data_IF_700974505630
#
_entry.id   IF_700974505630
#
_cell.length_a   1.000
_cell.length_b   1.000
_cell.length_c   1.000
_cell.angle_alpha   90.00
_cell.angle_beta   90.00
_cell.angle_gamma   90.00
#
_symmetry.space_group_name_H-M   'P 1'
#
loop_
_entity.id
_entity.type
_entity.pdbx_description
1 polymer ?
#
# COMPACT_ATOMS: atom_id res chain seq x y z
N UNK A 1 16.34 47.73 46.78
CA UNK A 1 15.46 47.01 45.71
C UNK A 1 15.81 46.46 44.56
N UNK A 2 15.52 45.54 43.97
CA UNK A 2 15.60 45.60 41.95
C UNK A 2 14.45 45.99 41.81
N UNK A 3 14.94 47.26 40.15
CA UNK A 3 14.05 47.86 39.68
C UNK A 3 14.38 47.13 38.21
N UNK A 4 13.65 46.30 37.09
CA UNK A 4 13.66 46.09 36.29
C UNK A 4 13.46 46.72 35.17
N UNK A 5 14.70 47.69 34.22
CA UNK A 5 14.62 48.58 33.39
C UNK A 5 14.62 47.72 31.54
N UNK A 6 13.56 48.09 31.31
CA UNK A 6 13.01 47.86 30.05
C UNK A 6 13.61 48.82 28.76
N UNK A 7 14.12 48.54 27.81
CA UNK A 7 14.28 49.44 26.96
C UNK A 7 14.66 48.81 25.77
N UNK A 8 14.79 49.66 24.12
CA UNK A 8 14.63 48.87 23.03
C UNK A 8 15.64 47.67 22.91
N UNK A 9 16.95 47.32 23.79
CA UNK A 9 17.71 46.42 23.51
C UNK A 9 17.44 45.33 24.60
N UNK A 10 16.51 45.44 25.36
CA UNK A 10 15.90 44.13 26.50
C UNK A 10 15.45 44.77 28.19
N UNK A 11 15.37 44.07 28.56
CA UNK A 11 15.04 43.84 29.55
C UNK A 11 16.21 43.77 30.66
N UNK A 12 17.06 44.53 31.70
CA UNK A 12 18.06 45.03 32.85
C UNK A 12 17.36 44.71 33.96
N UNK A 13 18.31 44.66 34.99
CA UNK A 13 17.97 44.85 36.00
C UNK A 13 18.94 45.76 36.83
N UNK A 14 18.20 46.85 37.63
CA UNK A 14 19.03 47.24 38.28
C UNK A 14 19.01 47.32 39.73
N UNK A 15 19.88 47.43 40.44
CA UNK A 15 20.00 47.24 42.31
C UNK A 15 19.82 48.72 42.37
N UNK A 16 18.84 49.04 43.54
CA UNK A 16 18.48 50.73 44.02
C UNK A 16 18.62 50.00 45.32
N UNK A 17 18.95 51.12 46.18
CA UNK A 17 19.46 51.30 47.55
C UNK A 17 18.12 51.03 48.42
N UNK A 18 16.90 51.54 48.04
CA UNK A 18 15.58 51.46 48.80
C UNK A 18 14.89 52.24 47.92
N UNK A 19 13.24 52.11 48.40
CA UNK A 19 12.51 52.99 47.51
C UNK A 19 12.41 54.55 47.71
N UNK A 20 13.51 55.24 48.61
CA UNK A 20 13.45 57.03 48.68
C UNK A 20 14.71 57.58 48.01
N UNK A 21 15.41 56.67 46.96
CA UNK A 21 15.67 57.10 45.84
C UNK A 21 15.28 57.69 45.20
N UNK A 22 16.06 59.19 44.26
CA UNK A 22 15.70 60.10 43.57
C UNK A 22 15.37 59.73 42.17
N UNK A 23 14.57 60.10 41.29
CA UNK A 23 14.78 60.61 40.30
C UNK A 23 16.47 59.97 39.22
N UNK A 24 17.11 60.92 39.98
CA UNK A 24 18.44 61.79 39.67
C UNK A 24 19.69 60.25 39.95
N UNK A 25 19.22 59.87 40.91
CA UNK A 25 20.22 58.79 42.00
C UNK A 25 19.71 57.56 40.92
N UNK A 26 18.39 57.32 40.39
CA UNK A 26 18.33 56.33 39.41
C UNK A 26 18.74 56.53 38.40
N UNK A 27 18.96 57.45 37.41
CA UNK A 27 19.72 58.11 36.36
C UNK A 27 21.00 57.49 36.19
N UNK A 28 21.75 57.69 37.90
CA UNK A 28 23.42 57.56 38.11
C UNK A 28 23.90 56.50 38.11
N UNK A 29 22.33 55.73 38.66
CA UNK A 29 22.75 53.77 38.85
C UNK A 29 22.24 53.09 37.24
N UNK A 30 21.59 53.93 36.42
CA UNK A 30 21.49 53.41 34.86
C UNK A 30 22.38 54.22 34.21
N UNK A 31 23.54 54.84 34.60
CA UNK A 31 24.57 55.38 33.67
C UNK A 31 25.64 53.95 34.27
N UNK A 32 25.62 54.07 35.51
CA UNK A 32 27.16 53.41 35.97
C UNK A 32 27.08 51.73 35.33
N UNK A 33 25.28 51.29 35.50
CA UNK A 33 25.31 49.92 35.88
C UNK A 33 24.76 49.06 34.23
N UNK A 34 23.95 50.40 33.58
CA UNK A 34 23.71 50.30 31.94
C UNK A 34 24.32 50.99 30.64
N UNK A 35 25.14 51.73 31.22
CA UNK A 35 26.42 52.82 30.37
C UNK A 35 25.80 53.48 29.13
N UNK A 36 24.37 53.60 30.15
CA UNK A 36 23.76 54.91 29.30
C UNK A 36 23.91 56.38 30.07
N UNK A 37 24.79 57.35 28.95
CA UNK A 37 24.84 58.59 29.82
C UNK A 37 23.34 59.63 30.54
N UNK A 38 23.38 59.92 31.55
CA UNK A 38 22.59 60.49 32.15
C UNK A 38 21.74 62.02 31.48
N UNK A 39 22.10 62.14 30.35
CA UNK A 39 22.23 63.35 29.52
C UNK A 39 20.87 62.78 28.14
N UNK A 40 21.12 61.54 27.89
CA UNK A 40 20.12 61.11 27.03
C UNK A 40 19.32 59.59 27.80
N UNK A 41 18.91 59.75 29.12
CA UNK A 41 17.69 59.15 29.59
C UNK A 41 16.57 59.58 29.92
N UNK A 42 15.54 59.05 29.40
CA UNK A 42 14.39 59.38 29.47
C UNK A 42 13.87 58.18 30.14
N UNK A 43 13.04 58.60 31.34
CA UNK A 43 12.31 57.44 32.13
C UNK A 43 11.17 57.89 32.43
N UNK A 44 10.33 56.34 31.90
CA UNK A 44 8.69 56.44 32.42
C UNK A 44 8.04 55.21 33.09
N UNK A 45 7.14 55.03 33.68
CA UNK A 45 6.47 54.17 34.08
C UNK A 45 5.50 53.51 32.82
N UNK A 46 5.53 54.40 31.96
CA UNK A 46 4.49 54.40 30.83
C UNK A 46 5.41 53.21 29.58
N UNK A 47 5.09 52.22 29.40
CA UNK A 47 4.85 51.19 28.27
C UNK A 47 5.49 52.39 26.89
N UNK A 48 4.58 52.72 26.62
CA UNK A 48 4.40 54.02 25.37
C UNK A 48 5.73 54.73 24.89
N UNK A 49 6.50 55.11 25.86
CA UNK A 49 7.81 55.64 25.70
C UNK A 49 8.97 55.01 24.51
N UNK A 50 8.54 53.80 24.73
CA UNK A 50 9.36 53.21 23.99
C UNK A 50 9.02 53.08 22.71
N UNK A 51 7.70 53.51 22.43
CA UNK A 51 7.34 53.43 20.62
C UNK A 51 7.57 55.18 20.05
N UNK A 52 8.04 55.68 21.08
CA UNK A 52 8.08 57.40 20.34
C UNK A 52 9.37 57.03 19.78
N UNK A 53 8.68 57.72 18.39
CA UNK A 53 9.63 57.89 16.55
C UNK A 53 9.94 59.19 16.79
N UNK A 54 9.49 60.17 17.15
CA UNK A 54 10.08 61.97 16.96
C UNK A 54 10.22 62.34 18.73
N UNK A 55 11.80 63.21 18.76
CA UNK A 55 12.55 63.57 20.32
C UNK A 55 10.90 64.16 21.03
N UNK A 56 9.99 65.53 19.81
CA UNK A 56 9.14 65.82 20.03
C UNK A 56 8.18 65.20 21.08
N UNK A 57 7.84 64.10 20.75
CA UNK A 57 6.62 63.39 21.68
C UNK A 57 7.00 62.70 23.25
N UNK A 58 8.42 62.63 23.48
CA UNK A 58 8.63 62.49 24.92
C UNK A 58 8.24 63.30 25.92
N UNK A 59 8.23 64.69 25.34
CA UNK A 59 7.26 65.91 26.27
C UNK A 59 6.13 65.10 27.07
N UNK A 60 5.69 64.11 26.09
CA UNK A 60 4.17 63.74 27.39
C UNK A 60 4.57 62.48 27.90
N UNK A 61 5.20 62.07 28.05
CA UNK A 61 6.28 61.28 29.85
C UNK A 61 6.85 62.32 30.89
N UNK A 62 6.05 62.84 31.52
CA UNK A 62 6.46 63.90 32.58
C UNK A 62 6.46 63.52 33.87
N UNK A 63 6.04 61.96 34.38
CA UNK A 63 6.11 61.42 35.15
C UNK A 63 7.03 60.90 35.81
N UNK A 64 8.37 60.85 35.23
CA UNK A 64 9.49 60.94 35.78
C UNK A 64 10.34 62.18 35.69
N UNK A 65 10.37 63.20 35.24
CA UNK A 65 10.52 64.68 34.83
C UNK A 65 11.52 65.07 35.75
N UNK A 66 10.77 64.92 36.33
CA UNK A 66 11.59 65.93 38.30
C UNK A 66 12.92 65.11 38.66
N UNK A 67 13.92 65.47 38.57
CA UNK A 67 15.01 64.96 39.28
C UNK A 67 14.98 64.51 40.40
N UNK A 68 14.23 65.82 41.16
CA UNK A 68 14.25 65.27 42.71
C UNK A 68 13.64 64.78 43.18
N UNK A 69 12.31 64.26 42.69
CA UNK A 69 11.47 63.24 43.10
C UNK A 69 11.82 62.15 43.47
N UNK A 70 11.08 61.52 44.87
CA UNK A 70 11.65 60.17 45.08
C UNK A 70 11.14 59.23 44.28
N UNK A 71 11.30 57.99 44.05
CA UNK A 71 11.08 56.44 43.01
C UNK A 71 9.56 56.36 44.22
N UNK A 72 9.35 56.67 45.65
CA UNK A 72 8.16 56.50 46.02
C UNK A 72 6.87 56.78 45.62
N UNK A 73 6.99 58.04 45.45
CA UNK A 73 5.93 58.82 44.47
C UNK A 73 5.57 58.13 43.54
N UNK A 74 5.90 57.22 42.50
CA UNK A 74 5.61 56.17 41.56
C UNK A 74 5.14 55.15 42.23
N UNK A 75 4.88 54.54 43.19
CA UNK A 75 4.22 53.20 43.41
C UNK A 75 5.43 52.71 43.04
N UNK A 76 6.96 52.43 42.75
CA UNK A 76 7.49 51.40 42.68
C UNK A 76 8.05 50.74 43.07
N UNK A 77 7.47 49.40 43.43
CA UNK A 77 8.02 48.27 44.62
C UNK A 77 9.40 47.69 43.79
N UNK A 78 9.40 45.92 44.45
CA UNK A 78 10.54 45.34 43.88
C UNK A 78 10.50 44.64 43.00
N UNK A 79 11.43 44.69 41.77
CA UNK A 79 10.62 44.22 40.79
C UNK A 79 9.93 45.20 39.61
N UNK A 80 9.36 46.09 39.78
CA UNK A 80 8.57 47.04 39.13
C UNK A 80 9.67 47.20 37.89
N UNK A 81 8.52 47.85 36.74
CA UNK A 81 9.44 47.67 35.34
C UNK A 81 9.10 49.42 34.98
N UNK A 82 10.51 50.35 35.07
CA UNK A 82 10.58 51.73 34.78
C UNK A 82 11.21 51.33 32.98
N UNK A 83 10.42 51.85 31.90
CA UNK A 83 10.88 51.93 30.71
C UNK A 83 11.69 53.17 30.57
N UNK A 84 12.90 52.95 29.78
CA UNK A 84 14.46 53.79 29.25
C UNK A 84 13.96 53.66 28.09
N UNK A 85 13.90 54.90 27.44
CA UNK A 85 14.23 55.71 26.04
C UNK A 85 15.34 56.34 25.96
N UNK A 86 15.96 56.06 25.59
CA UNK A 86 17.66 56.68 24.96
C UNK A 86 18.09 56.87 23.39
N UNK A 87 18.91 58.15 23.18
CA UNK A 87 19.67 57.83 21.72
C UNK A 87 21.17 57.75 21.96
N UNK A 88 21.59 57.02 20.90
CA UNK A 88 22.29 56.54 20.46
C UNK A 88 22.74 54.67 20.82
N UNK A 89 23.79 54.74 20.43
CA UNK A 89 24.27 52.84 20.59
C UNK A 89 24.55 52.50 21.40
N UNK A 90 24.48 51.51 22.37
CA UNK A 90 25.49 50.89 22.97
C UNK A 90 26.09 49.12 23.09
N UNK A 91 26.76 49.04 23.86
CA UNK A 91 27.15 47.65 23.74
C UNK A 91 26.85 46.61 24.90
N UNK A 92 25.61 46.20 24.79
CA UNK A 92 24.39 45.34 25.64
C UNK A 92 25.43 44.00 26.02
N UNK A 93 25.75 43.95 27.34
CA UNK A 93 26.12 42.21 27.56
C UNK A 93 25.19 41.35 26.86
N UNK A 94 25.79 40.65 25.99
CA UNK A 94 24.41 39.58 24.96
C UNK A 94 23.95 38.80 25.95
N UNK A 95 22.55 38.84 25.93
CA UNK A 95 21.80 37.75 26.76
C UNK A 95 21.98 36.61 26.13
N UNK A 96 21.73 35.27 26.62
CA UNK A 96 22.35 33.65 25.98
C UNK A 96 21.67 33.75 24.88
N UNK A 97 22.35 33.19 23.80
CA UNK A 97 21.81 33.16 22.30
C UNK A 97 20.57 32.22 22.57
N UNK A 98 19.67 33.00 21.97
CA UNK A 98 17.98 32.13 21.44
C UNK A 98 18.03 30.96 20.30
N UNK A 99 18.18 30.51 20.80
CA UNK A 99 18.29 29.09 20.05
C UNK A 99 16.66 28.72 19.62
N UNK A 100 16.24 29.13 18.55
CA UNK A 100 14.90 28.72 18.38
C UNK A 100 14.77 27.33 18.54
N UNK A 101 14.21 26.75 19.39
CA UNK A 101 13.43 25.29 19.63
C UNK A 101 12.95 24.84 18.15
N UNK A 102 13.66 23.69 17.61
CA UNK A 102 13.37 23.13 16.50
C UNK A 102 11.55 22.54 16.71
N UNK A 103 11.23 22.56 15.32
CA UNK A 103 9.52 22.53 14.76
C UNK A 103 8.69 23.00 14.95
N UNK A 104 8.40 24.51 15.56
CA UNK A 104 7.55 25.88 15.18
C UNK A 104 8.50 26.37 13.96
N UNK A 105 7.39 26.31 12.54
CA UNK A 105 8.22 27.32 11.29
C UNK A 105 8.86 26.99 10.38
N UNK A 106 9.04 25.53 9.94
CA UNK A 106 9.70 25.04 8.55
C UNK A 106 8.49 25.28 7.70
N UNK A 107 8.29 26.36 6.96
CA UNK A 107 7.53 26.77 5.59
C UNK A 107 7.67 26.02 5.06
N UNK A 108 6.42 24.90 4.47
CA UNK A 108 5.95 23.59 3.80
C UNK A 108 6.59 24.29 2.13
N UNK A 109 7.65 24.26 1.93
CA UNK A 109 8.20 24.37 0.47
C UNK A 109 7.24 23.63 -1.13
N UNK A 110 7.76 24.65 -2.11
CA UNK A 110 6.51 23.81 -2.76
C UNK A 110 6.85 22.33 -3.66
N UNK A 111 8.59 21.67 -2.99
CA UNK A 111 8.59 20.39 -2.89
C UNK A 111 8.23 19.74 -2.05
N UNK A 112 8.34 19.78 -1.02
CA UNK A 112 7.22 19.08 0.42
C UNK A 112 5.76 18.79 -0.23
N UNK A 113 5.20 19.88 -1.03
CA UNK A 113 4.08 19.46 -1.11
C UNK A 113 4.14 19.08 -2.70
N UNK A 114 4.46 18.83 -3.68
CA UNK A 114 4.90 17.88 -4.72
C UNK A 114 5.38 16.15 -4.46
N UNK A 115 6.38 16.37 -3.25
CA UNK A 115 6.51 15.34 -2.94
C UNK A 115 5.19 14.69 -2.09
N UNK A 116 4.69 15.01 -1.27
CA UNK A 116 3.10 14.40 -0.68
C UNK A 116 2.36 14.21 -2.13
N UNK A 117 2.19 15.23 -2.82
CA UNK A 117 1.50 14.33 -4.73
C UNK A 117 1.74 13.01 -4.93
N UNK A 118 0.32 12.06 -4.73
CA UNK A 118 1.01 10.56 -5.21
C UNK A 118 1.01 10.89 -6.75
N UNK A 119 2.30 10.66 -6.72
CA UNK A 119 1.94 10.17 -8.58
C UNK A 119 2.21 9.29 -9.30
N UNK A 120 0.93 9.05 -10.19
CA UNK A 120 0.90 7.58 -11.17
C UNK A 120 1.95 7.78 -12.28
N UNK A 121 3.15 6.58 -12.33
CA UNK A 121 3.83 6.73 -13.46
C UNK A 121 3.99 5.14 -14.07
N UNK A 122 3.65 5.03 -15.55
CA UNK A 122 3.92 3.48 -15.84
C UNK A 122 5.44 2.92 -15.46
N UNK A 123 4.46 1.69 -14.92
CA UNK A 123 6.27 1.02 -14.54
C UNK A 123 6.67 -0.06 -15.48
N UNK A 124 7.44 0.62 -16.47
CA UNK A 124 8.45 -0.14 -17.11
C UNK A 124 8.70 -2.07 -17.25
N UNK A 125 9.04 -2.27 -15.87
CA UNK A 125 9.47 -3.44 -16.04
C UNK A 125 8.71 -4.37 -14.84
N UNK A 126 8.19 -5.36 -15.37
CA UNK A 126 7.62 -6.61 -14.10
C UNK A 126 8.72 -6.74 -13.09
N UNK A 127 8.49 -7.54 -11.70
CA UNK A 127 8.94 -7.98 -10.88
C UNK A 127 9.52 -9.88 -11.65
N UNK A 128 8.41 -10.14 -12.01
CA UNK A 128 8.29 -11.74 -12.88
C UNK A 128 9.21 -11.33 -14.10
N UNK A 129 10.25 -12.21 -14.56
CA UNK A 129 10.63 -11.91 -15.94
C UNK A 129 10.17 -12.91 -16.87
N UNK A 130 9.28 -14.22 -16.19
CA UNK A 130 8.23 -14.60 -17.34
C UNK A 130 7.22 -15.06 -16.57
N UNK A 131 6.01 -16.19 -17.33
CA UNK A 131 5.31 -17.25 -16.60
C UNK A 131 5.10 -18.03 -17.74
N UNK A 132 5.73 -19.52 -17.06
CA UNK A 132 5.58 -20.55 -17.87
C UNK A 132 3.93 -21.43 -17.78
N UNK A 133 3.60 -21.60 -18.65
CA UNK A 133 2.08 -23.22 -18.09
C UNK A 133 2.56 -23.76 -18.71
N UNK A 134 2.19 -25.37 -17.85
CA UNK A 134 1.99 -26.51 -18.00
C UNK A 134 0.74 -26.72 -19.28
N UNK A 135 1.53 -26.98 -20.63
CA UNK A 135 0.73 -27.88 -21.28
C UNK A 135 -0.95 -28.29 -21.37
N UNK A 136 -0.98 -29.24 -19.97
CA UNK A 136 -1.95 -30.00 -20.22
C UNK A 136 -3.09 -29.45 -19.47
N UNK A 137 -2.79 -29.13 -17.92
CA UNK A 137 -3.56 -27.99 -17.41
C UNK A 137 -3.83 -26.39 -18.35
N UNK A 138 -2.89 -25.95 -18.97
CA UNK A 138 -3.71 -24.85 -19.52
C UNK A 138 -4.45 -24.78 -20.31
N UNK A 139 -4.30 -26.06 -21.39
CA UNK A 139 -5.11 -26.84 -21.99
C UNK A 139 -7.16 -27.08 -21.73
N UNK A 140 -6.57 -27.55 -20.01
CA UNK A 140 -8.04 -28.59 -19.54
C UNK A 140 -8.53 -26.88 -18.95
N UNK A 141 -7.65 -25.98 -18.88
CA UNK A 141 -8.65 -24.83 -18.32
C UNK A 141 -9.52 -23.81 -19.76
N UNK A 142 -8.70 -23.74 -20.67
CA UNK A 142 -9.26 -23.04 -21.93
C UNK A 142 -10.47 -24.36 -22.77
N UNK A 143 -9.94 -25.58 -22.75
CA UNK A 143 -10.95 -26.08 -23.34
C UNK A 143 -12.73 -26.44 -22.48
N UNK A 144 -12.50 -26.20 -21.02
CA UNK A 144 -13.83 -25.62 -20.45
C UNK A 144 -14.21 -24.60 -20.73
N UNK A 145 -13.75 -23.58 -20.79
CA UNK A 145 -14.12 -21.85 -20.94
C UNK A 145 -14.25 -21.90 -22.35
N UNK A 146 -13.71 -22.57 -23.77
CA UNK A 146 -14.43 -22.79 -24.93
C UNK A 146 -15.00 -23.52 -25.40
N UNK A 147 -15.36 -24.81 -24.61
CA UNK A 147 -16.25 -25.63 -25.05
C UNK A 147 -17.43 -25.82 -24.42
N UNK A 148 -17.38 -25.41 -23.25
CA UNK A 148 -18.76 -25.79 -22.08
C UNK A 148 -19.17 -24.24 -21.61
N UNK A 149 -18.38 -23.08 -21.06
CA UNK A 149 -18.67 -21.96 -21.51
C UNK A 149 -19.18 -20.75 -22.66
N UNK A 150 -18.32 -21.27 -23.65
CA UNK A 150 -18.01 -20.41 -24.75
C UNK A 150 -17.63 -19.01 -24.27
N UNK A 151 -16.99 -18.80 -23.82
CA UNK A 151 -16.47 -17.20 -23.09
C UNK A 151 -17.91 -16.46 -22.29
N UNK A 152 -18.97 -17.19 -22.57
CA UNK A 152 -20.34 -16.40 -22.26
C UNK A 152 -20.25 -15.57 -20.61
N UNK A 153 -19.97 -16.45 -19.90
CA UNK A 153 -19.24 -16.41 -18.37
C UNK A 153 -17.91 -16.20 -18.17
N UNK A 154 -17.79 -14.93 -16.96
CA UNK A 154 -15.98 -15.23 -16.01
C UNK A 154 -15.94 -16.46 -16.24
N UNK A 155 -15.08 -17.03 -15.38
CA UNK A 155 -14.17 -18.39 -14.96
C UNK A 155 -12.71 -17.92 -14.35
N UNK A 156 -12.60 -17.98 -13.41
CA UNK A 156 -10.79 -17.85 -12.53
C UNK A 156 -10.38 -19.05 -12.09
N UNK A 157 -8.91 -19.14 -11.32
CA UNK A 157 -8.44 -19.84 -10.43
C UNK A 157 -7.44 -19.57 -10.25
N UNK A 158 -6.62 -19.95 -8.86
CA UNK A 158 -5.26 -19.74 -8.61
C UNK A 158 -4.60 -20.52 -9.12
N UNK A 159 -3.47 -19.91 -9.55
CA UNK A 159 -2.37 -20.42 -9.96
C UNK A 159 -1.17 -21.40 -9.36
N UNK A 160 -0.80 -22.30 -8.95
CA UNK A 160 0.28 -23.16 -8.27
C UNK A 160 1.14 -23.66 -9.60
N UNK A 161 2.28 -23.10 -8.48
CA UNK A 161 4.00 -23.59 -9.19
C UNK A 161 5.09 -22.93 -8.86
N UNK A 162 5.86 -23.00 -8.95
CA UNK A 162 7.55 -22.78 -8.63
C UNK A 162 7.95 -20.97 -8.82
N UNK A 163 8.45 -20.30 -8.12
CA UNK A 163 9.06 -19.28 -8.62
C UNK A 163 10.87 -19.35 -8.03
N UNK A 164 11.52 -19.06 -9.63
CA UNK A 164 12.74 -18.93 -9.11
C UNK A 164 13.46 -17.42 -9.11
N UNK A 165 14.43 -17.67 -8.53
CA UNK A 165 15.28 -16.22 -7.60
C UNK A 165 15.23 -15.53 -9.22
N UNK A 166 15.60 -15.54 -10.32
CA UNK A 166 15.24 -14.45 -11.47
C UNK A 166 14.20 -14.43 -11.71
N UNK A 167 12.93 -14.82 -11.39
CA UNK A 167 11.13 -14.17 -11.13
C UNK A 167 10.83 -15.04 -12.64
N UNK A 168 11.03 -16.11 -12.75
CA UNK A 168 10.66 -17.10 -13.87
C UNK A 168 9.32 -18.28 -12.97
N UNK A 169 8.30 -17.94 -13.46
CA UNK A 169 7.22 -18.35 -12.44
C UNK A 169 6.55 -19.75 -13.23
N UNK A 170 6.72 -20.79 -12.95
CA UNK A 170 6.17 -22.32 -13.97
C UNK A 170 4.95 -22.54 -12.91
N UNK A 171 3.47 -22.64 -14.13
CA UNK A 171 2.79 -23.08 -13.58
C UNK A 171 2.37 -24.34 -13.98
N UNK A 172 2.28 -25.31 -12.77
CA UNK A 172 2.11 -27.11 -12.89
C UNK A 172 0.35 -27.01 -12.91
N UNK A 173 -0.27 -26.65 -11.94
CA UNK A 173 -1.91 -26.52 -12.23
C UNK A 173 -2.35 -25.45 -12.20
N UNK A 174 -3.65 -25.41 -11.88
CA UNK A 174 -4.46 -24.25 -11.79
C UNK A 174 -5.41 -24.85 -10.95
N UNK A 175 -5.97 -24.15 -9.56
CA UNK A 175 -7.18 -24.62 -8.61
C UNK A 175 -7.97 -23.64 -8.86
N UNK A 176 -9.60 -23.91 -9.38
CA UNK A 176 -10.56 -23.15 -9.60
C UNK A 176 -11.56 -23.34 -8.35
N UNK A 177 -11.17 -22.11 -7.64
CA UNK A 177 -12.37 -21.78 -6.13
C UNK A 177 -13.60 -21.82 -6.87
N UNK A 178 -14.72 -21.90 -5.65
CA UNK A 178 -16.18 -22.02 -5.88
C UNK A 178 -16.24 -20.80 -6.23
N UNK A 179 -17.17 -20.38 -7.34
CA UNK A 179 -17.12 -19.36 -8.08
C UNK A 179 -18.84 -18.92 -8.80
N UNK A 180 -19.00 -17.87 -8.83
CA UNK A 180 -19.93 -17.29 -9.70
C UNK A 180 -19.47 -16.57 -10.78
N UNK A 181 -19.67 -16.75 -11.72
CA UNK A 181 -19.28 -16.02 -13.39
C UNK A 181 -20.64 -15.54 -13.69
N UNK A 182 -20.22 -14.32 -14.04
CA UNK A 182 -20.98 -13.25 -14.97
C UNK A 182 -20.61 -12.73 -16.23
N UNK A 183 -21.37 -11.83 -16.82
CA UNK A 183 -20.66 -11.49 -18.16
C UNK A 183 -19.68 -10.47 -18.27
N UNK A 184 -19.64 -9.60 -17.14
CA UNK A 184 -18.38 -8.23 -16.41
C UNK A 184 -17.66 -8.66 -15.38
N UNK A 185 -18.48 -9.58 -14.47
CA UNK A 185 -17.98 -9.80 -13.02
C UNK A 185 -17.52 -11.04 -12.85
N UNK A 186 -17.17 -11.59 -11.85
CA UNK A 186 -16.21 -13.20 -11.53
C UNK A 186 -16.01 -12.90 -10.25
N UNK A 187 -17.06 -13.22 -8.90
CA UNK A 187 -17.66 -13.78 -7.46
C UNK A 187 -17.00 -14.64 -7.21
N UNK A 188 -15.70 -14.83 -6.59
CA UNK A 188 -15.48 -15.89 -5.93
C UNK A 188 -16.05 -16.47 -4.56
N UNK A 189 -16.56 -17.43 -4.64
CA UNK A 189 -17.03 -17.83 -3.22
C UNK A 189 -16.01 -18.49 -2.48
N UNK A 190 -15.22 -17.69 -1.87
CA UNK A 190 -13.91 -18.44 -1.46
C UNK A 190 -13.96 -19.26 -0.03
N UNK A 191 -13.32 -20.50 0.06
CA UNK A 191 -13.89 -20.98 1.24
C UNK A 191 -12.38 -21.51 2.05
N UNK A 192 -12.27 -21.41 3.21
CA UNK A 192 -10.81 -20.93 4.04
C UNK A 192 -9.88 -22.36 4.15
N UNK A 193 -11.22 -23.02 4.39
CA UNK A 193 -11.13 -24.19 5.08
C UNK A 193 -9.99 -25.18 3.65
N UNK A 194 -10.87 -24.96 2.31
CA UNK A 194 -10.76 -25.88 1.01
C UNK A 194 -9.65 -25.13 0.80
N UNK A 195 -9.23 -24.05 1.10
CA UNK A 195 -7.93 -22.87 0.06
C UNK A 195 -6.70 -23.46 0.97
N UNK A 196 -6.88 -23.64 2.02
CA UNK A 196 -5.98 -24.00 3.22
C UNK A 196 -5.27 -25.80 2.49
N UNK A 197 -6.02 -26.25 2.92
CA UNK A 197 -6.19 -27.88 2.24
C UNK A 197 -5.30 -27.91 0.58
N UNK A 198 -5.44 -26.68 0.09
CA UNK A 198 -5.60 -26.68 -1.40
C UNK A 198 -3.71 -26.27 -1.47
N UNK A 199 -3.86 -25.48 -0.38
CA UNK A 199 -2.36 -24.94 0.38
C UNK A 199 -1.14 -25.92 0.71
N UNK A 200 -2.03 -26.86 1.70
CA UNK A 200 -1.19 -27.70 2.07
C UNK A 200 -0.79 -29.40 0.99
N UNK A 201 -1.53 -29.43 0.34
CA UNK A 201 -1.51 -30.14 -1.00
C UNK A 201 -0.02 -29.63 -2.11
N UNK A 202 -0.42 -28.19 -2.06
CA UNK A 202 0.36 -27.54 -2.94
C UNK A 202 2.20 -27.87 -2.31
N UNK A 203 2.06 -27.64 -0.92
CA UNK A 203 3.05 -27.24 -0.40
C UNK A 203 3.50 -28.58 -0.08
N UNK A 204 3.06 -29.77 0.15
CA UNK A 204 3.35 -31.28 -0.15
C UNK A 204 4.23 -31.83 -1.24
N UNK A 205 3.52 -31.09 -2.72
CA UNK A 205 3.90 -31.23 -3.93
C UNK A 205 5.04 -30.44 -4.57
N UNK A 206 6.03 -29.46 -3.42
CA UNK A 206 6.59 -28.55 -3.70
C UNK A 206 6.49 -27.27 -4.26
N UNK A 207 4.94 -26.97 -4.60
CA UNK A 207 4.33 -25.62 -5.05
C UNK A 207 3.73 -24.47 -4.18
N UNK A 208 3.50 -23.43 -4.80
CA UNK A 208 2.83 -22.19 -3.84
C UNK A 208 1.89 -21.63 -4.98
N UNK A 209 1.11 -20.70 -4.37
CA UNK A 209 0.29 -19.79 -5.02
C UNK A 209 1.08 -19.07 -5.70
N UNK A 210 1.10 -18.64 -6.91
CA UNK A 210 1.47 -17.78 -7.61
C UNK A 210 0.98 -16.72 -8.53
N UNK A 211 0.04 -16.65 -9.17
CA UNK A 211 -0.85 -16.34 -9.34
C UNK A 211 -2.19 -16.78 -9.36
N UNK A 212 -3.21 -15.50 -10.32
CA UNK A 212 -4.68 -15.64 -10.75
C UNK A 212 -4.98 -15.67 -12.02
N UNK A 213 -5.49 -16.52 -12.56
CA UNK A 213 -6.05 -16.46 -14.22
C UNK A 213 -7.72 -16.56 -14.25
N UNK A 214 -7.84 -15.75 -15.14
CA UNK A 214 -9.30 -15.49 -15.59
C UNK A 214 -9.58 -15.56 -16.77
N UNK A 215 -11.02 -15.00 -17.12
CA UNK A 215 -11.66 -15.15 -18.49
C UNK A 215 -12.13 -14.07 -18.63
N UNK A 216 -12.21 -13.01 -19.90
CA UNK A 216 -12.58 -12.13 -20.65
C UNK A 216 -13.89 -12.71 -21.62
N UNK A 217 -14.94 -12.48 -21.11
CA UNK A 217 -16.66 -12.40 -22.13
C UNK A 217 -15.98 -11.93 -23.64
N UNK A 218 -17.04 -12.81 -24.68
CA UNK A 218 -16.77 -12.29 -25.64
C UNK A 218 -17.80 -10.88 -26.26
N UNK A 219 -18.40 -10.72 -25.05
CA UNK A 219 -19.08 -9.47 -24.83
C UNK A 219 -18.11 -8.11 -24.40
N UNK A 220 -16.99 -8.88 -23.94
CA UNK A 220 -15.94 -7.47 -23.06
C UNK A 220 -14.57 -7.44 -24.24
N UNK A 221 -14.26 -8.24 -25.06
CA UNK A 221 -13.53 -8.22 -25.70
C UNK A 221 -13.43 -7.49 -27.03
N UNK A 222 -15.28 -7.07 -27.41
CA UNK A 222 -15.04 -6.17 -28.50
C UNK A 222 -15.08 -4.48 -27.92
N UNK A 223 -14.32 -4.32 -26.76
CA UNK A 223 -14.01 -3.20 -25.99
C UNK A 223 -12.65 -2.67 -26.10
N UNK A 224 -12.17 -1.59 -26.15
CA UNK A 224 -10.91 -1.22 -26.16
C UNK A 224 -10.23 -0.32 -24.53
N UNK A 225 -9.60 -2.09 -23.76
CA UNK A 225 -9.34 -1.92 -23.00
C UNK A 225 -8.60 -3.25 -22.69
N UNK A 226 -7.41 -3.16 -21.81
CA UNK A 226 -6.85 -4.76 -21.42
C UNK A 226 -7.80 -5.22 -20.25
N UNK A 227 -7.77 -4.20 -18.89
CA UNK A 227 -8.83 -4.81 -17.82
C UNK A 227 -10.17 -3.91 -17.60
N UNK A 228 -10.85 -4.10 -17.61
CA UNK A 228 -11.90 -3.35 -16.42
C UNK A 228 -11.53 -2.61 -15.00
N UNK A 229 -12.17 -1.65 -14.72
CA UNK A 229 -11.87 -1.32 -13.13
C UNK A 229 -12.49 -2.44 -12.28
N UNK A 230 -12.92 -3.17 -12.18
CA UNK A 230 -13.52 -4.47 -11.80
C UNK A 230 -12.28 -4.93 -11.42
N UNK A 231 -12.20 -5.59 -12.55
CA UNK A 231 -11.10 -6.95 -12.93
C UNK A 231 -9.19 -6.11 -12.72
N UNK A 232 -9.13 -4.88 -12.19
CA UNK A 232 -7.82 -4.26 -11.72
C UNK A 232 -8.05 -4.26 -10.15
N UNK A 233 -9.05 -3.94 -9.72
CA UNK A 233 -9.51 -4.16 -8.47
C UNK A 233 -9.20 -5.54 -7.72
N UNK A 234 -10.06 -6.85 -8.28
CA UNK A 234 -9.92 -7.76 -8.01
C UNK A 234 -8.14 -8.06 -7.92
N UNK A 235 -7.50 -8.49 -9.49
CA UNK A 235 -6.14 -8.23 -9.54
C UNK A 235 -5.20 -7.82 -8.09
N UNK A 236 -5.38 -6.25 -8.11
CA UNK A 236 -4.80 -5.45 -7.07
C UNK A 236 -5.10 -6.45 -5.93
N UNK A 237 -6.14 -6.56 -5.31
CA UNK A 237 -6.65 -7.28 -3.76
C UNK A 237 -5.91 -8.31 -4.07
N UNK A 238 -5.80 -9.30 -4.56
CA UNK A 238 -5.43 -10.72 -4.90
C UNK A 238 -3.81 -10.87 -4.54
N UNK A 239 -3.29 -9.68 -5.44
CA UNK A 239 -1.66 -9.61 -5.64
C UNK A 239 -1.18 -8.93 -4.11
N UNK A 240 -1.90 -7.78 -3.47
CA UNK A 240 -2.03 -7.48 -2.25
C UNK A 240 -2.21 -8.63 -0.80
N UNK A 241 -2.66 -9.33 -1.08
CA UNK A 241 -3.27 -10.26 -0.14
C UNK A 241 -2.09 -11.26 -0.42
N UNK A 242 -1.42 -11.61 -1.40
CA UNK A 242 -0.35 -12.90 -1.64
C UNK A 242 0.98 -12.74 -0.98
N UNK A 243 0.76 -10.83 -0.54
CA UNK A 243 2.25 -10.71 0.18
C UNK A 243 3.47 -10.80 -0.69
N UNK A 244 3.48 -11.61 -2.09
CA UNK A 244 4.71 -11.78 -2.75
C UNK A 244 4.45 -10.94 -3.68
N UNK A 245 6.28 -10.51 -4.13
CA UNK A 245 6.51 -9.05 -5.03
C UNK A 245 6.58 -9.85 -6.01
N UNK A 246 6.14 -11.04 -6.62
CA UNK A 246 6.34 -11.90 -7.41
C UNK A 246 4.95 -12.76 -7.92
N UNK A 247 4.05 -12.35 -8.38
CA UNK A 247 2.78 -12.27 -8.61
C UNK A 247 2.25 -11.97 -9.75
N UNK A 248 1.12 -13.07 -10.66
CA UNK A 248 0.89 -12.56 -12.01
C UNK A 248 -0.31 -12.76 -12.37
N UNK A 249 -1.01 -12.16 -12.59
CA UNK A 249 -2.42 -12.12 -13.28
C UNK A 249 -2.34 -12.24 -14.57
N UNK A 250 -3.21 -13.39 -15.03
CA UNK A 250 -3.45 -13.88 -16.72
C UNK A 250 -4.66 -13.61 -16.89
N UNK A 251 -4.96 -13.11 -18.48
CA UNK A 251 -6.36 -13.18 -18.60
C UNK A 251 -6.26 -14.02 -19.77
N UNK A 252 -7.36 -14.28 -20.10
CA UNK A 252 -8.02 -15.88 -21.55
C UNK A 252 -8.94 -15.28 -22.17
N UNK A 253 -8.74 -14.80 -23.16
CA UNK A 253 -9.34 -14.33 -24.19
C UNK A 253 -9.95 -14.95 -25.56
N UNK A 254 -11.23 -14.93 -26.48
CA UNK A 254 -11.02 -15.09 -27.62
C UNK A 254 -11.01 -14.10 -28.40
N UNK A 255 -10.02 -14.73 -29.36
CA UNK A 255 -10.09 -13.73 -30.37
C UNK A 255 -9.94 -14.47 -31.78
N UNK A 256 -10.55 -13.11 -32.83
CA UNK A 256 -10.13 -13.75 -34.44
C UNK A 256 -9.43 -14.13 -34.99
N UNK A 257 -9.50 -15.09 -35.44
CA UNK A 257 -7.86 -15.53 -36.60
C UNK A 257 -8.35 -15.36 -37.86
N UNK A 258 -7.39 -15.10 -38.46
CA UNK A 258 -7.19 -14.28 -39.79
C UNK A 258 -7.83 -15.27 -41.08
N UNK A 259 -8.72 -16.60 -40.55
CA UNK A 259 -9.36 -17.67 -41.44
C UNK A 259 -10.41 -17.53 -40.97
N UNK A 260 -10.97 -16.38 -40.05
CA UNK A 260 -12.32 -16.55 -39.68
C UNK A 260 -12.83 -17.41 -38.40
N UNK A 261 -11.31 -18.13 -38.15
CA UNK A 261 -11.88 -18.54 -36.83
C UNK A 261 -11.83 -18.27 -35.61
N UNK A 262 -11.51 -18.61 -34.14
CA UNK A 262 -11.43 -17.94 -33.17
C UNK A 262 -10.19 -18.74 -32.33
N UNK A 263 -9.55 -18.10 -31.76
CA UNK A 263 -8.08 -18.93 -31.23
C UNK A 263 -7.95 -18.41 -29.73
N UNK A 264 -7.73 -19.74 -28.47
CA UNK A 264 -7.78 -19.04 -27.41
C UNK A 264 -6.35 -18.23 -26.69
N UNK A 265 -6.55 -16.75 -26.68
CA UNK A 265 -4.93 -15.82 -26.13
C UNK A 265 -4.78 -15.99 -24.78
N UNK A 266 -3.69 -16.35 -24.12
CA UNK A 266 -3.28 -15.67 -22.97
C UNK A 266 -2.51 -14.34 -22.95
N UNK A 267 -3.17 -13.37 -21.96
CA UNK A 267 -1.56 -12.68 -21.56
C UNK A 267 -1.79 -12.38 -20.03
N UNK A 268 -0.41 -12.21 -19.86
CA UNK A 268 0.14 -12.18 -18.25
C UNK A 268 0.64 -10.48 -18.14
N UNK A 269 -0.14 -10.16 -17.00
CA UNK A 269 0.29 -9.01 -16.49
C UNK A 269 0.41 -9.04 -14.84
N UNK A 270 1.49 -8.29 -14.53
CA UNK A 270 1.57 -8.02 -12.97
C UNK A 270 1.38 -6.43 -12.90
N UNK A 271 0.05 -6.13 -11.82
CA UNK A 271 0.41 -5.28 -10.98
C UNK A 271 0.77 -4.19 -10.64
N UNK A 272 1.09 -3.44 -11.28
CA UNK A 272 2.46 -2.31 -10.78
C UNK A 272 2.27 -2.12 -9.49
N UNK A 273 3.38 -1.44 -8.94
CA UNK A 273 3.73 -1.36 -7.29
C UNK A 273 2.95 -0.32 -6.65
N UNK A 274 2.66 0.84 -7.53
CA UNK A 274 1.72 2.02 -7.46
C UNK A 274 0.19 0.93 -7.22
N UNK A 275 0.02 0.25 -8.20
CA UNK A 275 -1.87 -0.08 -8.16
C UNK A 275 -1.81 -0.80 -6.17
N UNK A 276 -0.79 -1.72 -6.74
CA UNK A 276 -0.72 -2.87 -4.90
C UNK A 276 -0.59 -1.73 -3.78
N UNK A 277 0.38 -0.48 -3.89
CA UNK A 277 -0.02 0.34 -2.94
C UNK A 277 -0.93 1.21 -2.58
N UNK A 278 -1.66 1.66 -4.00
CA UNK A 278 -2.65 2.64 -3.84
C UNK A 278 -4.18 1.44 -3.01
N UNK A 279 -4.10 0.67 -3.62
CA UNK A 279 -5.54 -0.74 -2.61
C UNK A 279 -5.08 -0.73 -1.41
N UNK A 280 -3.81 -1.06 -1.19
CA UNK A 280 -3.30 -1.26 0.56
C UNK A 280 -4.03 -0.29 1.59
N UNK A 281 -4.00 0.93 0.56
CA UNK A 281 -4.26 2.19 1.49
C UNK A 281 -5.35 2.73 1.01
N UNK A 282 -6.13 2.30 0.42
CA UNK A 282 -7.65 1.86 0.27
C UNK A 282 -8.25 3.35 -0.58
N UNK A 283 -6.94 3.82 -1.77
CA UNK A 283 -7.21 5.08 -2.26
C UNK A 283 -8.25 4.40 -3.61
N UNK A 284 -8.82 3.67 -4.21
CA UNK A 284 -10.18 3.12 -5.04
C UNK A 284 -11.08 3.32 -4.75
N UNK A 285 -11.92 3.59 -5.50
CA UNK A 285 -13.23 3.72 -5.36
C UNK A 285 -13.84 2.24 -5.71
N UNK A 286 -14.57 1.76 -4.71
CA UNK A 286 -14.93 0.48 -4.96
C UNK A 286 -16.23 0.25 -5.29
N UNK A 287 -17.24 0.86 -5.06
CA UNK A 287 -18.66 1.30 -5.77
C UNK A 287 -18.49 1.74 -7.01
N UNK A 288 -19.41 0.99 -8.16
CA UNK A 288 -19.32 0.85 -9.38
C UNK A 288 -20.69 1.50 -10.34
N UNK A 289 -20.49 2.46 -10.51
CA UNK A 289 -21.98 3.21 -11.14
C UNK A 289 -22.33 3.02 -12.58
N UNK A 290 -23.48 2.40 -13.40
CA UNK A 290 -24.02 2.02 -14.22
C UNK A 290 -23.22 2.71 -15.49
N UNK A 291 -23.20 4.08 -15.39
CA UNK A 291 -22.44 4.82 -16.56
C UNK A 291 -20.79 5.06 -16.38
N UNK A 292 -20.05 4.00 -15.34
CA UNK A 292 -18.82 4.62 -15.32
C UNK A 292 -18.15 3.49 -16.06
N UNK A 293 -17.17 4.22 -16.65
CA UNK A 293 -16.06 3.80 -17.74
C UNK A 293 -15.14 2.48 -17.50
N UNK A 294 -15.66 1.55 -17.96
CA UNK A 294 -14.75 0.35 -17.07
C UNK A 294 -13.08 0.54 -17.91
N UNK A 295 -12.89 1.46 -18.32
CA UNK A 295 -11.32 1.69 -18.70
C UNK A 295 -10.40 2.26 -17.68
N UNK A 296 -11.24 2.97 -16.97
CA UNK A 296 -10.83 4.08 -15.76
C UNK A 296 -11.25 3.22 -14.48
N UNK A 297 -10.03 3.18 -13.39
CA UNK A 297 -10.16 3.60 -12.26
C UNK A 297 -10.56 4.60 -11.14
N UNK A 298 -11.45 4.85 -10.44
CA UNK A 298 -11.87 6.11 -9.72
C UNK A 298 -10.92 6.34 -8.48
N UNK A 299 -10.41 7.04 -8.29
CA UNK A 299 -9.38 7.52 -6.60
C UNK A 299 -10.61 8.24 -6.11
N UNK A 300 -10.56 7.79 -4.80
CA UNK A 300 -11.21 8.71 -3.86
C UNK A 300 -10.07 10.00 -3.47
N UNK A 301 -9.35 10.32 -3.75
CA UNK A 301 -8.22 11.44 -3.89
C UNK A 301 -7.50 11.73 -4.97
N UNK A 302 -6.99 12.70 -5.41
CA UNK A 302 -6.78 13.55 -6.77
C UNK A 302 -5.62 12.59 -6.83
N UNK A 303 -5.07 12.25 -7.52
CA UNK A 303 -3.63 11.66 -8.10
C UNK A 303 -2.74 12.36 -9.20
N UNK A 304 -1.57 12.83 -9.71
CA UNK A 304 -0.66 13.08 -10.82
C UNK A 304 -0.36 12.18 -11.20
N UNK A 305 -1.46 12.22 -12.83
CA UNK A 305 -1.00 11.79 -14.07
C UNK A 305 -0.33 12.23 -15.18
N UNK A 306 0.73 12.26 -15.88
CA UNK A 306 1.19 13.24 -17.10
C UNK A 306 1.23 14.48 -16.17
N UNK A 307 1.19 15.00 -14.87
CA UNK A 307 1.60 16.23 -14.98
C UNK A 307 -0.17 17.11 -14.45
N UNK A 308 -1.28 16.19 -14.65
CA UNK A 308 -2.43 16.44 -14.26
C UNK A 308 -3.03 15.87 -13.00
N UNK A 309 -3.42 16.92 -11.90
CA UNK A 309 -4.42 16.25 -10.87
C UNK A 309 -5.64 15.69 -11.69
N UNK A 310 -5.85 14.41 -11.80
CA UNK A 310 -7.16 12.94 -12.09
C UNK A 310 -7.35 12.48 -10.61
N UNK A 311 -9.04 12.05 -11.05
CA UNK A 311 -9.41 11.61 -9.97
C UNK A 311 -9.66 9.81 -10.64
N UNK A 312 -9.98 10.17 -11.90
CA UNK A 312 -9.80 8.77 -12.91
C UNK A 312 -8.53 8.56 -13.68
N UNK A 313 -8.41 7.29 -13.85
CA UNK A 313 -6.14 6.87 -13.55
C UNK A 313 -7.39 5.62 -14.95
N UNK A 314 -6.72 5.76 -16.20
CA UNK A 314 -6.70 4.77 -16.87
C UNK A 314 -6.08 3.39 -16.86
N UNK A 315 -6.74 2.62 -16.77
CA UNK A 315 -6.31 1.03 -16.21
C UNK A 315 -4.94 0.57 -16.82
N UNK A 316 -4.26 0.80 -18.17
CA UNK A 316 -3.35 0.67 -18.53
C UNK A 316 -2.05 1.37 -17.50
N UNK A 317 -2.32 2.22 -16.90
CA UNK A 317 -1.39 3.02 -15.87
C UNK A 317 -0.98 1.54 -14.91
N UNK A 318 -1.75 0.87 -14.24
CA UNK A 318 -1.33 -0.66 -13.78
C UNK A 318 -1.34 -1.74 -14.04
N UNK A 319 -1.11 -1.61 -15.25
CA UNK A 319 -0.51 -3.24 -15.75
C UNK A 319 0.61 -2.92 -16.40
N UNK A 320 0.88 -3.98 -16.05
CA UNK A 320 2.92 -4.24 -16.33
C UNK A 320 2.97 -5.97 -17.06
N UNK A 321 3.18 -5.84 -18.31
CA UNK A 321 3.51 -6.81 -19.05
C UNK A 321 4.66 -8.15 -19.05
N UNK A 322 4.00 -9.32 -18.35
CA UNK A 322 4.24 -10.41 -18.33
C UNK A 322 5.18 -11.19 -19.44
N UNK A 323 6.03 -12.07 -20.48
CA UNK A 323 5.94 -12.69 -21.16
C UNK A 323 5.91 -14.13 -20.75
N UNK A 324 4.94 -14.48 -21.57
CA UNK A 324 4.56 -16.18 -21.71
C UNK A 324 5.43 -17.18 -22.10
N UNK A 325 5.58 -18.50 -21.35
CA UNK A 325 6.27 -19.63 -21.87
C UNK A 325 5.28 -20.70 -22.00
N UNK A 326 5.59 -22.39 -22.49
CA UNK A 326 5.53 -23.27 -21.70
C UNK A 326 6.10 -23.99 -21.32
N UNK A 327 5.72 -25.34 -20.80
CA UNK A 327 6.75 -26.41 -20.28
C UNK A 327 5.43 -27.82 -20.37
N UNK A 328 6.58 -28.30 -19.97
CA UNK A 328 5.63 -29.89 -19.25
C UNK A 328 5.47 -29.95 -18.31
N UNK A 329 4.92 -30.22 -17.26
CA UNK A 329 4.78 -30.13 -15.64
C UNK A 329 5.30 -32.00 -15.42
N UNK A 330 5.14 -31.55 -14.19
CA UNK A 330 5.63 -33.51 -13.69
C UNK A 330 4.51 -34.32 -13.26
N UNK A 331 3.31 -33.48 -13.40
CA UNK A 331 2.04 -33.68 -12.64
C UNK A 331 0.91 -33.94 -13.97
N UNK A 332 -0.05 -35.00 -13.63
CA UNK A 332 -1.05 -35.22 -15.31
C UNK A 332 -2.32 -34.21 -14.31
N UNK A 333 -2.66 -34.36 -15.85
CA UNK A 333 -3.72 -32.79 -15.80
C UNK A 333 -5.13 -33.97 -15.85
N UNK A 334 -5.80 -35.20 -15.88
CA UNK A 334 -6.26 -35.85 -16.40
C UNK A 334 -7.81 -36.58 -15.93
N UNK A 335 -7.74 -36.05 -14.18
CA UNK A 335 -9.00 -36.17 -13.00
C UNK A 335 -9.92 -35.04 -13.41
N UNK A 336 -10.82 -34.69 -13.44
CA UNK A 336 -12.26 -34.16 -13.16
C UNK A 336 -11.58 -32.70 -12.52
N UNK A 337 -11.64 -32.02 -13.34
CA UNK A 337 -11.43 -30.57 -11.92
C UNK A 337 -12.87 -30.04 -11.38
N UNK A 338 -12.26 -29.57 -10.03
CA UNK A 338 -13.39 -29.36 -8.72
C UNK A 338 -14.17 -28.21 -9.35
N UNK A 339 -15.17 -27.54 -8.86
CA UNK A 339 -15.80 -26.90 -8.92
C UNK A 339 -16.96 -26.54 -10.34
N UNK A 340 -16.95 -27.34 -11.43
CA UNK A 340 -17.15 -27.24 -12.68
C UNK A 340 -18.17 -27.40 -12.91
N UNK A 341 -19.09 -27.52 -13.78
CA UNK A 341 -20.98 -28.29 -13.75
C UNK A 341 -20.91 -29.59 -13.75
N UNK A 342 -19.47 -30.08 -13.65
CA UNK A 342 -19.84 -31.96 -13.72
C UNK A 342 -19.43 -32.10 -11.77
N UNK A 343 -20.28 -33.14 -11.32
CA UNK A 343 -20.12 -33.61 -9.93
C UNK A 343 -19.29 -34.93 -9.96
N UNK A 344 -17.82 -34.29 -9.35
CA UNK A 344 -16.94 -35.48 -9.28
C UNK A 344 -17.34 -36.52 -8.38
N UNK A 345 -17.53 -38.04 -8.88
CA UNK A 345 -18.32 -38.70 -7.61
C UNK A 345 -17.30 -40.13 -7.65
N UNK A 346 -16.95 -40.68 -6.33
CA UNK A 346 -16.22 -42.26 -6.37
C UNK A 346 -16.26 -43.14 -7.59
N UNK A 347 -17.39 -43.00 -8.18
CA UNK A 347 -16.83 -43.92 -9.70
C UNK A 347 -16.20 -42.82 -10.70
N UNK A 348 -15.96 -42.00 -10.52
CA UNK A 348 -15.03 -41.63 -11.31
C UNK A 348 -13.23 -42.06 -11.25
N UNK A 349 -13.28 -41.33 -9.69
CA UNK A 349 -12.05 -42.31 -8.97
C UNK A 349 -11.90 -43.66 -9.53
N UNK A 350 -12.67 -44.18 -9.52
CA UNK A 350 -12.98 -45.88 -10.13
C UNK A 350 -12.39 -45.89 -11.58
N UNK A 351 -12.75 -45.00 -12.22
CA UNK A 351 -12.58 -45.36 -13.93
C UNK A 351 -11.20 -44.68 -14.27
N UNK A 352 -11.10 -43.70 -13.67
CA UNK A 352 -9.42 -43.06 -13.17
C UNK A 352 -7.91 -44.24 -13.06
N UNK A 353 -8.68 -44.85 -11.75
CA UNK A 353 -7.72 -45.98 -11.07
C UNK A 353 -7.78 -47.50 -12.37
N UNK A 354 -8.63 -46.94 -13.06
CA UNK A 354 -8.44 -48.77 -13.66
C UNK A 354 -8.17 -48.28 -15.24
N UNK A 355 -8.40 -47.37 -15.60
CA UNK A 355 -7.56 -46.69 -17.13
C UNK A 355 -5.95 -46.98 -16.87
N UNK A 356 -5.68 -46.40 -15.59
CA UNK A 356 -4.36 -46.16 -15.35
C UNK A 356 -3.83 -47.90 -14.76
N UNK A 357 -4.43 -48.83 -14.68
CA UNK A 357 -4.02 -49.63 -14.14
C UNK A 357 -2.67 -50.50 -13.98
N UNK A 358 -2.22 -49.99 -15.09
CA UNK A 358 -0.77 -50.61 -15.89
C UNK A 358 0.41 -49.64 -15.35
N UNK A 359 -0.13 -48.62 -15.19
CA UNK A 359 1.13 -47.82 -14.81
C UNK A 359 1.57 -47.83 -13.16
N UNK A 360 2.71 -47.34 -12.34
CA UNK A 360 2.72 -47.73 -11.41
C UNK A 360 1.86 -46.74 -10.45
N UNK A 361 1.38 -46.91 -8.98
CA UNK A 361 0.45 -46.37 -8.40
C UNK A 361 0.39 -45.07 -8.18
N UNK A 362 2.15 -44.54 -7.82
CA UNK A 362 2.30 -42.90 -7.61
C UNK A 362 2.31 -42.13 -8.87
N UNK A 363 2.12 -42.61 -9.55
CA UNK A 363 1.65 -41.94 -11.27
C UNK A 363 0.39 -41.83 -11.06
N UNK A 364 -0.25 -43.11 -11.05
CA UNK A 364 -1.69 -43.00 -11.02
C UNK A 364 -2.53 -41.66 -10.20
N UNK A 365 -1.80 -41.13 -9.15
CA UNK A 365 -2.16 -40.53 -7.79
C UNK A 365 -1.55 -39.06 -8.46
N UNK A 366 -0.60 -39.13 -9.40
CA UNK A 366 0.21 -37.51 -9.49
C UNK A 366 -0.72 -36.36 -10.09
N UNK A 367 -1.73 -36.69 -9.89
CA UNK A 367 -3.33 -35.56 -10.73
C UNK A 367 -2.88 -34.56 -9.13
N UNK A 368 -2.82 -33.15 -9.32
CA UNK A 368 -3.30 -32.29 -8.40
C UNK A 368 -5.17 -32.19 -7.62
N UNK A 369 -6.01 -32.18 -9.08
CA UNK A 369 -7.42 -32.62 -8.26
C UNK A 369 -7.89 -34.19 -7.97
N UNK A 370 -7.12 -35.11 -8.20
CA UNK A 370 -7.52 -36.09 -7.77
C UNK A 370 -6.91 -35.86 -6.47
N UNK A 371 -5.29 -35.43 -5.73
CA UNK A 371 -5.37 -35.39 -4.47
C UNK A 371 -6.09 -34.39 -3.63
N UNK A 372 -6.90 -33.51 -4.52
CA UNK A 372 -7.66 -32.79 -3.91
C UNK A 372 -9.48 -33.55 -3.02
N UNK A 373 -9.32 -34.08 -4.22
CA UNK A 373 -11.08 -35.17 -4.17
C UNK A 373 -10.48 -35.78 -3.08
N UNK A 374 -9.17 -36.59 -3.01
CA UNK A 374 -8.94 -37.65 -1.90
C UNK A 374 -9.17 -36.84 -0.76
N UNK A 375 -8.57 -35.93 -0.41
CA UNK A 375 -8.67 -34.66 0.94
C UNK A 375 -10.05 -34.35 0.80
N UNK A 376 -11.05 -34.10 0.03
CA UNK A 376 -12.26 -33.82 0.80
C UNK A 376 -12.70 -35.10 0.77
N UNK A 377 -12.22 -36.14 0.72
CA UNK A 377 -13.15 -37.51 0.91
C UNK A 377 -12.64 -37.84 2.48
N UNK A 378 -14.19 -38.57 2.97
CA UNK A 378 -14.14 -39.17 4.20
C UNK A 378 -12.65 -39.81 4.69
N UNK A 379 -11.90 -39.39 6.16
CA UNK A 379 -10.77 -40.46 6.42
C UNK A 379 -9.24 -40.42 6.04
N UNK A 380 -9.27 -39.09 4.87
CA UNK A 380 -7.81 -39.21 4.08
C UNK A 380 -7.11 -37.93 4.36
N UNK A 381 -8.11 -36.85 5.05
CA UNK A 381 -7.72 -35.06 4.89
C UNK A 381 -6.56 -34.87 5.51
N UNK A 382 -5.87 -35.64 6.81
CA UNK A 382 -4.50 -35.06 7.10
C UNK A 382 -4.06 -35.95 6.43
N UNK A 383 -3.63 -36.88 5.58
CA UNK A 383 -2.81 -37.60 4.85
C UNK A 383 -1.99 -37.39 4.00
N UNK A 384 -3.23 -36.42 3.14
CA UNK A 384 -2.83 -35.88 1.29
C UNK A 384 -1.52 -35.70 1.45
N UNK A 385 -1.46 -34.07 2.31
CA UNK A 385 -0.32 -33.71 2.14
C UNK A 385 1.05 -34.53 1.88
N UNK A 386 0.99 -35.85 2.72
CA UNK A 386 2.45 -36.59 2.51
C UNK A 386 2.29 -36.99 1.99
N UNK A 387 1.16 -37.59 1.35
CA UNK A 387 0.97 -38.43 -0.12
C UNK A 387 1.41 -37.27 -1.24
N UNK A 388 1.21 -36.28 -1.12
CA UNK A 388 2.06 -35.03 -2.14
C UNK A 388 3.22 -35.24 -1.94
N UNK A 389 3.91 -35.26 -1.25
CA UNK A 389 5.16 -34.62 -0.81
C UNK A 389 6.30 -36.29 -1.10
N UNK A 390 5.69 -37.36 -0.91
CA UNK A 390 5.58 -38.89 -2.01
C UNK A 390 5.86 -38.47 -3.72
N UNK A 391 4.68 -37.96 -3.80
CA UNK A 391 4.27 -37.58 -5.52
C UNK A 391 5.79 -36.67 -5.93
N UNK A 392 5.61 -35.65 -5.07
CA UNK A 392 7.18 -34.33 -5.63
C UNK A 392 8.35 -35.20 -5.31
N UNK A 393 8.18 -36.28 -4.10
CA UNK A 393 9.53 -36.75 -3.91
C UNK A 393 9.99 -38.07 -4.90
N UNK A 394 9.19 -38.53 -5.76
CA UNK A 394 8.88 -39.83 -6.43
C UNK A 394 9.21 -40.93 -5.29
N UNK A 395 8.73 -41.10 -3.73
CA UNK A 395 9.33 -42.00 -2.99
C UNK A 395 7.88 -43.23 -3.10
N UNK A 396 8.10 -44.30 -2.75
CA UNK A 396 6.92 -45.42 -2.35
C UNK A 396 5.83 -44.48 -1.91
N UNK A 397 4.88 -45.29 -2.16
CA UNK A 397 3.38 -44.72 -0.94
C UNK A 397 3.25 -46.08 -0.53
N UNK A 398 2.95 -46.17 0.69
CA UNK A 398 2.80 -47.27 1.68
C UNK A 398 1.54 -47.76 1.48
N UNK A 399 1.80 -49.49 1.32
CA UNK A 399 0.68 -50.52 1.16
C UNK A 399 -0.96 -49.53 1.61
N UNK A 400 -0.48 -49.64 2.82
CA UNK A 400 -1.78 -48.74 3.20
C UNK A 400 -2.71 -48.05 2.72
N UNK A 401 -2.11 -46.64 2.50
CA UNK A 401 -2.77 -45.72 1.64
C UNK A 401 -2.92 -46.76 -0.10
N UNK A 402 -2.28 -47.10 -0.27
CA UNK A 402 -2.60 -47.60 -1.56
C UNK A 402 -4.39 -48.38 -1.90
N UNK A 403 -4.35 -49.49 -0.48
CA UNK A 403 -5.49 -50.11 -0.23
C UNK A 403 -6.56 -49.53 0.29
N UNK A 404 -6.42 -48.42 1.24
CA UNK A 404 -7.22 -47.40 1.52
C UNK A 404 -8.39 -46.85 -0.11
N UNK A 405 -7.40 -46.19 -0.80
CA UNK A 405 -8.03 -45.58 -1.74
C UNK A 405 -8.46 -46.38 -2.97
N UNK A 406 -7.98 -47.41 -3.07
CA UNK A 406 -8.24 -48.98 -4.14
C UNK A 406 -9.46 -49.02 -3.06
N UNK A 407 -9.58 -49.27 -2.10
CA UNK A 407 -10.72 -49.86 -1.54
C UNK A 407 -12.33 -48.67 -1.64
N UNK A 408 -12.01 -47.52 -1.31
CA UNK A 408 -12.82 -46.89 -1.56
C UNK A 408 -13.21 -46.40 -2.88
N UNK A 409 -12.79 -46.47 -4.27
CA UNK A 409 -12.72 -46.19 -5.33
C UNK A 409 -13.83 -48.04 -5.54
N UNK A 410 -13.34 -48.68 -4.87
CA UNK A 410 -14.24 -49.94 -5.06
C UNK A 410 -16.00 -49.98 -4.33
N UNK A 411 -16.37 -48.94 -3.41
CA UNK A 411 -17.16 -48.57 -2.83
C UNK A 411 -18.38 -48.34 -3.83
N UNK A 412 -18.26 -47.62 -4.85
CA UNK A 412 -19.08 -47.10 -5.79
C UNK A 412 -19.85 -47.82 -6.87
#
# INVERSE_FOLDING_TARGET
>A
MLLRIRSRDGLERVQVGGPHISIFQLKTLIQSQLQVPIQNQFLSTDRNILLVKIPADLLRFSDMADPSAPLSALNLSHGSVVFLYYQGERNVRGGPAVTPAGSFGRKMTMDDLIAKQTRITRQESPHCDSVSFDRDSANAFQQYVNETLAFAVKRGGFMYGTVSEEGRLEVDFIYEPPQQGLDDNLILLRDQEEENMVDAIAAGLGRKRVGFIFTQTVMQVKKDYNFSNKEVLQAAELHAESAQKKWVTVVVKLEANEDGGADVHFEAFQMSDMCVKLFKEGWFVTEFGENDDPKLSKMKKAVVVGGKDVEEVDNDFFLVVVKILDHQGPLSSTFPIENRNNLVTVRILKNHLDRMKSVPFLKRISDFHLLLFLALSQGLGSDIPALAECVSKGTPVSEGYQLLIESMANTA
#
